data_IF_614847756186
#
_entry.id   IF_614847756186
#
_cell.length_a   1.000
_cell.length_b   1.000
_cell.length_c   1.000
_cell.angle_alpha   90.00
_cell.angle_beta   90.00
_cell.angle_gamma   90.00
#
_symmetry.space_group_name_H-M   'P 1'
#
loop_
_entity.id
_entity.type
_entity.pdbx_description
1 polymer ?
#
# COMPACT_ATOMS: atom_id res chain seq x y z
N UNK A 1 -18.78 -7.33 15.77
CA UNK A 1 -18.32 -8.17 14.99
C UNK A 1 -16.46 -8.08 14.42
N UNK A 2 -15.94 -8.69 13.59
CA UNK A 2 -14.93 -8.29 13.12
C UNK A 2 -14.68 -8.21 11.37
N UNK A 3 -14.28 -7.53 11.38
CA UNK A 3 -14.03 -6.65 9.80
C UNK A 3 -13.35 -7.87 8.91
N UNK A 4 -13.71 -7.55 7.97
CA UNK A 4 -12.83 -8.31 6.80
C UNK A 4 -11.99 -6.92 5.96
N UNK A 5 -10.46 -7.17 5.87
CA UNK A 5 -9.66 -6.65 5.36
C UNK A 5 -8.96 -7.58 3.62
N UNK A 6 -9.29 -6.72 2.81
CA UNK A 6 -8.96 -7.06 1.52
C UNK A 6 -7.11 -6.72 1.10
N UNK A 7 -6.30 -7.38 1.07
CA UNK A 7 -5.04 -7.37 0.61
C UNK A 7 -4.54 -7.31 -0.71
N UNK A 8 -4.08 -6.24 -1.87
CA UNK A 8 -4.08 -6.46 -3.03
C UNK A 8 -2.38 -6.94 -3.22
N UNK A 9 -2.59 -7.04 -4.75
CA UNK A 9 -1.26 -7.89 -5.44
C UNK A 9 -1.68 -6.92 -6.34
N UNK A 10 -0.70 -7.01 -8.12
CA UNK A 10 -0.72 -6.44 -9.22
C UNK A 10 -1.69 -7.08 -10.16
N UNK A 11 -1.95 -8.18 -9.94
CA UNK A 11 -3.21 -8.57 -10.49
C UNK A 11 -4.37 -7.87 -10.51
N UNK A 12 -4.65 -7.30 -10.09
CA UNK A 12 -6.22 -6.77 -10.01
C UNK A 12 -6.23 -5.51 -10.28
N UNK A 13 -5.23 -4.91 -10.38
CA UNK A 13 -5.51 -4.27 -12.05
C UNK A 13 -4.92 -4.15 -13.23
N UNK A 14 -5.43 -5.91 -13.54
CA UNK A 14 -5.82 -6.34 -14.97
C UNK A 14 -6.96 -5.86 -15.12
N UNK A 15 -7.66 -5.60 -16.43
CA UNK A 15 -8.56 -5.22 -16.66
C UNK A 15 -9.81 -6.27 -16.98
N UNK A 16 -11.56 -5.96 -17.17
CA UNK A 16 -12.48 -7.35 -17.49
C UNK A 16 -13.43 -5.94 -18.40
N UNK A 17 -13.65 -6.47 -18.82
CA UNK A 17 -14.16 -5.81 -19.93
C UNK A 17 -14.52 -4.04 -19.89
N UNK A 18 -12.98 -3.66 -20.01
CA UNK A 18 -12.61 -2.37 -20.05
C UNK A 18 -12.20 -1.48 -18.25
N UNK A 19 -12.90 -2.54 -17.65
CA UNK A 19 -12.70 -2.20 -16.02
C UNK A 19 -11.86 -2.48 -15.25
N UNK A 20 -11.11 -2.13 -14.17
CA UNK A 20 -9.75 -2.75 -13.88
C UNK A 20 -10.76 -3.55 -12.52
N UNK A 21 -10.24 -4.22 -11.95
CA UNK A 21 -10.98 -5.46 -11.55
C UNK A 21 -10.61 -5.01 -9.81
N UNK A 22 -9.94 -4.48 -9.60
CA UNK A 22 -9.56 -2.99 -8.15
C UNK A 22 -11.06 -2.50 -8.25
N UNK A 23 -11.42 -1.36 -9.18
CA UNK A 23 -12.25 -0.51 -8.85
C UNK A 23 -13.54 -1.37 -8.96
N UNK A 24 -13.36 -2.43 -9.15
CA UNK A 24 -15.05 -3.59 -9.51
C UNK A 24 -15.19 -3.35 -7.97
N UNK A 25 -13.59 -4.72 -7.22
CA UNK A 25 -14.22 -5.05 -5.54
C UNK A 25 -14.36 -3.62 -5.14
N UNK A 26 -13.59 -2.38 -5.17
CA UNK A 26 -14.03 -1.12 -4.46
C UNK A 26 -15.50 -0.42 -4.66
N UNK A 27 -15.78 -0.51 -5.68
CA UNK A 27 -16.90 -0.28 -5.92
C UNK A 27 -18.36 -0.75 -5.95
N UNK A 28 -18.34 -2.33 -5.81
CA UNK A 28 -19.49 -3.29 -5.64
C UNK A 28 -19.14 -4.09 -3.91
N UNK A 29 -18.28 -3.07 -3.50
CA UNK A 29 -18.01 -3.30 -1.86
C UNK A 29 -18.46 -2.75 -0.66
N UNK A 30 -19.32 -3.30 0.34
CA UNK A 30 -19.71 -1.66 1.45
C UNK A 30 -18.45 -1.51 2.27
N UNK A 31 -17.77 -0.79 2.50
CA UNK A 31 -17.08 0.13 3.72
C UNK A 31 -17.70 -0.46 4.98
N UNK A 32 -18.92 -0.66 5.22
CA UNK A 32 -19.00 -1.02 6.58
C UNK A 32 -18.66 -2.52 6.88
N UNK A 33 -18.54 -3.55 6.09
CA UNK A 33 -17.68 -4.49 6.09
C UNK A 33 -16.75 -4.85 5.09
N UNK A 34 -16.39 -4.57 4.37
CA UNK A 34 -14.86 -4.68 3.86
C UNK A 34 -13.67 -3.08 3.94
N UNK A 35 -12.80 -3.38 4.24
CA UNK A 35 -12.01 -2.24 4.40
C UNK A 35 -10.74 -3.25 3.44
N UNK A 36 -9.92 -2.05 2.45
CA UNK A 36 -8.58 -2.56 2.21
C UNK A 36 -7.69 -2.00 1.98
N UNK A 37 -6.80 -2.98 2.88
CA UNK A 37 -5.29 -2.74 3.05
C UNK A 37 -4.33 -2.94 1.92
N UNK A 38 -4.25 -1.45 1.22
CA UNK A 38 -3.53 -1.19 -0.06
C UNK A 38 -2.17 -1.36 -0.12
N UNK A 39 -1.31 -2.65 -0.30
CA UNK A 39 -0.11 -2.70 -1.01
C UNK A 39 0.46 -1.65 -1.86
N UNK A 40 1.49 -0.86 -1.26
CA UNK A 40 1.73 0.34 -2.05
C UNK A 40 2.74 -0.37 -3.25
N UNK A 41 3.22 -1.30 -3.36
CA UNK A 41 4.00 -1.58 -4.20
C UNK A 41 3.78 -2.76 -5.47
N UNK A 42 2.99 -3.59 -4.89
CA UNK A 42 1.60 -4.03 -5.93
C UNK A 42 0.92 -3.12 -6.47
N UNK A 43 0.29 -1.80 -6.14
CA UNK A 43 -0.20 -0.75 -6.62
C UNK A 43 0.85 -0.39 -8.02
N UNK A 44 2.14 0.08 -7.70
CA UNK A 44 3.37 0.59 -8.45
C UNK A 44 3.32 -0.54 -9.45
N UNK A 45 3.32 -1.84 -9.25
CA UNK A 45 4.00 -2.91 -9.94
C UNK A 45 2.44 -3.10 -11.07
N UNK A 46 1.31 -2.84 -10.49
CA UNK A 46 0.31 -2.84 -11.44
C UNK A 46 0.32 -2.04 -12.59
N UNK A 47 0.63 -0.88 -12.92
CA UNK A 47 0.65 0.28 -13.49
C UNK A 47 0.22 1.78 -12.68
N UNK A 48 -0.01 1.57 -11.96
CA UNK A 48 -1.09 2.54 -10.96
C UNK A 48 -0.43 3.28 -9.83
N UNK A 49 -1.18 4.54 -9.95
CA UNK A 49 -0.54 5.48 -8.54
C UNK A 49 -1.40 5.33 -7.18
N UNK A 50 -1.12 4.97 -6.26
CA UNK A 50 -1.19 4.67 -4.55
C UNK A 50 -2.27 5.81 -4.38
N UNK A 51 -1.68 7.28 -4.45
CA UNK A 51 -2.32 8.47 -4.37
C UNK A 51 -3.17 8.55 -4.72
N UNK A 52 -3.17 8.60 -5.89
CA UNK A 52 -4.48 8.36 -6.96
C UNK A 52 -5.29 7.54 -6.42
N UNK A 53 -5.21 6.44 -6.07
CA UNK A 53 -6.38 5.74 -5.53
C UNK A 53 -7.12 5.71 -4.28
N UNK A 54 -5.80 6.26 -3.43
CA UNK A 54 -6.46 6.85 -2.25
C UNK A 54 -7.51 8.21 -2.01
N UNK A 55 -6.87 8.99 -3.15
CA UNK A 55 -8.15 10.20 -3.63
C UNK A 55 -9.31 9.64 -3.61
N UNK A 56 -9.15 9.14 -4.82
CA UNK A 56 -10.59 8.67 -5.26
C UNK A 56 -11.22 7.53 -4.50
N UNK A 57 -10.67 7.05 -3.45
CA UNK A 57 -11.56 6.18 -2.84
C UNK A 57 -11.54 6.67 -1.00
N UNK A 58 -11.66 7.82 -0.94
CA UNK A 58 -10.72 8.27 0.74
C UNK A 58 -11.19 7.45 1.79
N UNK A 59 -12.26 6.77 1.25
CA UNK A 59 -12.64 5.98 3.21
C UNK A 59 -12.31 4.60 2.82
N UNK A 60 -11.58 4.05 2.12
CA UNK A 60 -11.86 2.77 1.67
C UNK A 60 -9.98 1.72 1.92
N UNK A 61 -9.31 2.90 2.64
CA UNK A 61 -7.66 2.26 3.08
C UNK A 61 -7.12 2.71 4.58
N UNK A 62 -8.01 1.90 5.44
CA UNK A 62 -7.58 2.63 7.01
C UNK A 62 -5.96 1.94 7.13
N UNK A 63 -5.61 0.91 6.40
CA UNK A 63 -4.37 0.55 6.34
C UNK A 63 -3.48 -0.05 5.21
N UNK A 64 -2.51 0.50 5.01
CA UNK A 64 -1.40 0.42 3.76
C UNK A 64 -0.50 -0.84 4.42
N UNK A 65 -0.13 -1.74 3.33
CA UNK A 65 0.93 -2.66 3.41
C UNK A 65 2.41 -1.62 2.62
N UNK A 66 2.91 -1.08 3.46
CA UNK A 66 4.51 -0.77 3.14
C UNK A 66 5.63 -1.74 2.45
N UNK A 67 6.10 -1.82 1.21
CA UNK A 67 6.26 -2.98 0.26
C UNK A 67 7.88 -2.00 -0.71
N UNK A 68 8.42 -2.74 -0.93
CA UNK A 68 9.35 -2.39 -1.82
C UNK A 68 9.88 -3.53 -2.57
N UNK A 69 11.33 -3.58 -3.74
CA UNK A 69 11.62 -4.57 -3.81
C UNK A 69 12.11 -5.48 -3.05
N UNK A 70 12.87 -4.77 -2.14
CA UNK A 70 14.11 -5.30 -1.17
C UNK A 70 13.70 -4.51 0.46
N UNK A 71 14.63 -4.02 0.42
CA UNK A 71 14.46 -2.96 1.96
C UNK A 71 13.71 -1.80 1.21
N UNK A 72 12.55 -1.42 2.13
CA UNK A 72 12.06 0.23 1.83
C UNK A 72 12.73 0.99 1.72
N UNK A 73 13.15 1.59 0.33
CA UNK A 73 13.50 2.43 -0.10
C UNK A 73 14.62 2.24 -0.63
N UNK A 74 15.37 1.11 -1.45
CA UNK A 74 16.01 0.80 -1.47
C UNK A 74 16.30 0.71 -3.07
N UNK A 75 14.80 0.63 -3.69
CA UNK A 75 14.67 0.76 -5.15
C UNK A 75 14.37 1.37 -5.83
N UNK A 76 14.39 2.95 -5.33
CA UNK A 76 13.99 4.60 -5.50
C UNK A 76 12.95 3.99 -6.45
N UNK A 77 11.95 3.75 -6.37
CA UNK A 77 10.70 3.74 -7.44
C UNK A 77 9.63 3.62 -6.85
N UNK A 78 9.60 3.53 -5.65
CA UNK A 78 8.55 4.59 -4.66
C UNK A 78 9.01 5.75 -3.94
N UNK A 79 7.90 6.26 -4.32
CA UNK A 79 8.29 7.56 -3.43
C UNK A 79 7.09 7.55 -2.36
N UNK A 80 7.61 7.12 -1.19
CA UNK A 80 6.32 7.10 0.24
C UNK A 80 6.16 8.61 0.79
N UNK A 81 6.31 9.56 0.42
CA UNK A 81 6.33 10.34 1.19
C UNK A 81 4.86 10.91 0.60
N UNK A 82 4.57 11.43 -0.46
CA UNK A 82 2.94 11.40 -0.56
C UNK A 82 1.85 10.48 -0.23
N UNK A 83 2.86 9.31 -0.84
CA UNK A 83 1.77 7.84 0.04
C UNK A 83 1.44 8.04 1.52
N UNK A 84 2.33 8.60 2.43
CA UNK A 84 2.21 8.67 3.65
C UNK A 84 1.48 9.88 4.19
N UNK A 85 1.29 10.99 3.57
CA UNK A 85 0.86 12.25 3.62
C UNK A 85 -0.69 11.99 3.19
N UNK A 86 -0.68 11.62 1.92
CA UNK A 86 -2.60 11.08 1.61
C UNK A 86 -2.78 9.97 2.66
N UNK A 87 -2.39 9.56 2.90
CA UNK A 87 -3.09 7.90 4.08
C UNK A 87 -3.63 9.08 5.06
N UNK A 88 -2.65 9.67 5.87
CA UNK A 88 -3.10 10.14 7.04
C UNK A 88 -3.88 11.27 6.84
N UNK A 89 -3.85 12.28 5.79
CA UNK A 89 -5.27 12.84 5.38
C UNK A 89 -6.17 12.59 4.96
N UNK A 90 -5.90 11.15 4.69
CA UNK A 90 -7.58 9.63 4.73
C UNK A 90 -7.76 9.44 6.45
N UNK A 91 -6.97 9.36 7.29
CA UNK A 91 -7.41 9.19 8.63
C UNK A 91 -6.92 7.39 8.33
N UNK A 92 -6.03 7.04 8.12
CA UNK A 92 -5.00 5.65 7.99
C UNK A 92 -5.07 5.38 9.69
N UNK A 93 -5.27 4.74 9.93
CA UNK A 93 -5.18 4.27 11.34
C UNK A 93 -3.92 3.12 11.34
N UNK A 94 -3.30 2.23 10.46
CA UNK A 94 -1.98 1.48 10.82
C UNK A 94 -1.59 1.08 9.49
N UNK A 95 -0.22 0.61 9.86
CA UNK A 95 0.94 0.02 8.37
C UNK A 95 1.58 -0.75 8.89
N UNK A 96 1.42 -1.53 8.27
CA UNK A 96 2.65 -2.72 8.27
C UNK A 96 3.81 -3.06 7.05
N UNK A 97 5.13 -2.95 7.60
CA UNK A 97 5.95 -3.27 6.76
C UNK A 97 6.18 -4.88 6.61
N UNK A 98 6.85 -5.00 4.74
CA UNK A 98 6.68 -6.49 4.73
C UNK A 98 8.27 -6.39 4.38
N UNK A 99 9.59 -7.17 4.12
CA UNK A 99 10.50 -7.40 3.86
C UNK A 99 10.19 -8.68 2.85
N UNK A 100 10.09 -9.03 2.06
CA UNK A 100 10.13 -10.18 0.84
C UNK A 100 10.97 -10.95 0.81
N UNK A 101 11.89 -9.92 -0.29
CA UNK A 101 13.40 -10.21 -1.06
C UNK A 101 14.19 -9.17 0.05
N UNK A 102 15.54 -10.21 -0.20
CA UNK A 102 16.73 -9.18 0.35
C UNK A 102 17.87 -9.34 -0.71
N UNK A 103 18.61 -8.32 -0.82
CA UNK A 103 20.05 -7.65 -1.16
C UNK A 103 21.19 -8.35 -0.56
N UNK A 104 20.53 -8.25 1.06
CA UNK A 104 21.68 -9.14 1.89
C UNK A 104 21.17 -10.28 2.74
N UNK A 105 21.01 -9.85 4.15
CA UNK A 105 20.62 -10.85 5.31
C UNK A 105 18.89 -10.38 5.42
N UNK A 106 17.96 -11.43 5.50
CA UNK A 106 16.81 -10.72 6.25
C UNK A 106 17.21 -9.82 7.73
N UNK A 107 17.99 -9.89 8.24
CA UNK A 107 17.92 -9.06 9.68
C UNK A 107 18.23 -7.77 8.91
N UNK A 108 19.77 -7.64 8.02
CA UNK A 108 20.19 -6.51 7.24
C UNK A 108 19.47 -5.90 6.74
N UNK A 109 18.06 -6.31 6.15
CA UNK A 109 17.29 -5.29 5.08
C UNK A 109 15.98 -4.99 5.64
N UNK A 110 16.01 -6.11 7.01
CA UNK A 110 14.59 -5.52 7.94
C UNK A 110 15.21 -4.02 8.67
N UNK A 111 16.60 -4.48 9.14
CA UNK A 111 17.36 -3.34 9.88
C UNK A 111 17.59 -1.72 8.92
N UNK A 112 17.72 -1.99 7.84
CA UNK A 112 17.41 -0.81 6.97
C UNK A 112 16.32 -0.28 6.59
N UNK A 113 15.32 -1.01 6.51
CA UNK A 113 13.88 -0.88 6.53
C UNK A 113 13.39 0.53 7.43
N UNK A 114 13.56 -0.41 8.50
CA UNK A 114 13.56 0.38 9.80
C UNK A 114 14.14 1.99 9.98
N UNK A 115 15.36 1.97 9.68
CA UNK A 115 15.99 2.96 9.36
C UNK A 115 15.92 3.87 8.64
N UNK A 116 15.66 3.67 7.38
CA UNK A 116 14.38 4.34 6.58
C UNK A 116 12.86 5.13 7.06
N UNK A 117 12.02 4.19 7.56
CA UNK A 117 11.28 4.88 7.64
C UNK A 117 10.95 5.92 9.18
N UNK A 118 12.18 5.39 9.93
CA UNK A 118 12.11 5.78 11.25
C UNK A 118 12.50 7.08 11.50
N UNK A 119 13.64 7.79 9.85
CA UNK A 119 14.60 8.96 9.94
C UNK A 119 13.56 9.61 8.63
N UNK A 120 12.52 9.20 8.52
CA UNK A 120 11.36 9.74 7.51
C UNK A 120 10.74 10.51 8.22
N UNK A 121 10.64 12.16 8.26
CA UNK A 121 9.76 13.16 8.78
C UNK A 121 8.29 13.69 8.41
N UNK A 122 8.21 12.51 7.48
CA UNK A 122 6.76 12.32 7.17
C UNK A 122 5.79 10.91 7.86
N UNK A 123 6.49 9.88 8.35
CA UNK A 123 5.99 8.88 8.69
C UNK A 123 6.04 9.34 10.76
N UNK A 124 4.76 8.82 10.70
CA UNK A 124 4.45 9.02 11.89
C UNK A 124 3.92 8.26 13.18
#
# INVERSE_FOLDING_TARGET
GIKFGYHNHDYEFKQIDGQTIYDLMLENSSPDHIFFEMDVYWVKRGGKDPVEYMKKYPNRFPVLHIKDETAIGASGTIDFKPIFEQAYANGMKDWYVEVERYDGTPQEDVQKSYDFLNNADYVK
#
